data_IF_895119638783
#
_entry.id   IF_895119638783
#
_cell.length_a   1.000
_cell.length_b   1.000
_cell.length_c   1.000
_cell.angle_alpha   90.00
_cell.angle_beta   90.00
_cell.angle_gamma   90.00
#
_symmetry.space_group_name_H-M   'P 1'
#
loop_
_entity.id
_entity.type
_entity.pdbx_description
1 polymer ?
#
# COMPACT_ATOMS: atom_id res chain seq x y z
N UNK A 1 -19.00 57.91 25.94
CA UNK A 1 -19.61 57.90 24.19
C UNK A 1 -19.19 56.84 23.20
N UNK A 2 -20.28 56.26 23.23
CA UNK A 2 -21.70 56.28 21.88
C UNK A 2 -20.38 55.52 20.81
N UNK A 3 -21.07 54.57 20.34
CA UNK A 3 -21.87 54.17 19.45
C UNK A 3 -21.44 54.40 18.11
N UNK A 4 -21.40 53.73 16.84
CA UNK A 4 -21.96 52.42 16.57
C UNK A 4 -21.50 52.07 15.05
N UNK A 5 -21.84 50.60 14.96
CA UNK A 5 -23.30 49.92 14.54
C UNK A 5 -22.90 49.27 12.83
N UNK A 6 -24.11 47.97 12.80
CA UNK A 6 -23.83 47.48 12.04
C UNK A 6 -23.21 46.75 10.86
N UNK A 7 -23.46 45.28 10.23
CA UNK A 7 -24.85 44.55 9.94
C UNK A 7 -24.45 43.05 9.57
N UNK A 8 -24.34 42.29 10.53
CA UNK A 8 -24.57 40.93 10.20
C UNK A 8 -26.32 40.89 9.45
N UNK A 9 -25.66 39.33 8.13
CA UNK A 9 -26.93 38.75 7.43
C UNK A 9 -27.07 37.68 8.24
N UNK A 10 -28.12 36.89 8.82
CA UNK A 10 -28.79 36.13 9.15
C UNK A 10 -30.25 35.77 9.62
N UNK A 11 -30.04 34.61 8.49
CA UNK A 11 -31.70 33.77 8.53
C UNK A 11 -31.29 32.19 7.89
N UNK A 12 -31.73 31.47 8.57
CA UNK A 12 -32.54 30.70 9.64
C UNK A 12 -32.91 29.80 8.24
N UNK A 13 -32.55 28.34 8.12
CA UNK A 13 -33.66 27.51 8.63
C UNK A 13 -34.11 26.55 7.01
N UNK A 14 -33.74 25.53 6.70
CA UNK A 14 -33.96 24.67 6.27
C UNK A 14 -33.94 22.85 6.60
N UNK A 15 -34.06 21.99 7.66
CA UNK A 15 -34.00 20.84 7.74
C UNK A 15 -35.05 20.27 5.97
N UNK A 16 -34.57 19.38 5.39
CA UNK A 16 -34.77 18.15 6.31
C UNK A 16 -33.34 16.95 5.81
N UNK A 17 -33.82 15.74 5.89
CA UNK A 17 -33.57 14.35 5.51
C UNK A 17 -31.87 13.62 6.03
N UNK A 18 -32.60 12.49 6.48
CA UNK A 18 -32.09 11.34 7.57
C UNK A 18 -31.57 10.71 6.43
N UNK A 19 -30.54 10.79 5.97
CA UNK A 19 -29.86 9.93 5.17
C UNK A 19 -28.53 8.95 6.27
N UNK A 20 -29.22 7.43 6.44
CA UNK A 20 -28.76 6.60 6.97
C UNK A 20 -27.30 6.13 6.34
N UNK A 21 -26.02 6.44 6.67
CA UNK A 21 -24.88 5.69 6.53
C UNK A 21 -25.10 4.71 6.77
N UNK A 22 -25.19 3.31 5.84
CA UNK A 22 -24.85 2.18 5.85
C UNK A 22 -23.60 1.61 5.69
N UNK A 23 -22.95 1.98 7.24
CA UNK A 23 -21.88 1.06 7.64
C UNK A 23 -21.26 -0.30 6.48
N UNK A 24 -21.10 -0.21 5.83
CA UNK A 24 -20.22 -1.43 5.16
C UNK A 24 -18.98 -1.29 4.19
N UNK A 25 -18.13 -1.23 4.41
CA UNK A 25 -16.26 -1.22 3.80
C UNK A 25 -15.85 -1.43 4.81
N UNK A 26 -15.50 -3.21 5.48
CA UNK A 26 -14.35 -3.06 6.27
C UNK A 26 -12.99 -3.18 5.23
N UNK A 27 -12.41 -2.13 5.15
CA UNK A 27 -11.08 -1.91 5.00
C UNK A 27 -10.15 -2.51 6.64
N UNK A 28 -9.93 -3.74 6.17
CA UNK A 28 -9.13 -4.72 6.81
C UNK A 28 -7.71 -5.07 5.94
N UNK A 29 -6.64 -3.56 6.17
CA UNK A 29 -4.68 -4.02 5.73
C UNK A 29 -4.88 -3.43 6.66
N UNK A 30 -3.42 -4.41 7.74
CA UNK A 30 -2.81 -3.81 8.39
C UNK A 30 -1.77 -2.64 8.05
N UNK A 31 -1.28 -1.76 9.33
CA UNK A 31 -0.93 0.10 8.79
C UNK A 31 -2.17 0.75 7.77
N UNK A 32 -2.58 0.98 8.81
CA UNK A 32 -3.97 2.17 8.58
C UNK A 32 -3.29 3.44 8.33
N UNK A 33 -3.06 3.92 7.51
CA UNK A 33 -2.71 5.53 7.34
C UNK A 33 -4.31 5.81 6.74
N UNK A 34 -4.85 6.39 8.03
CA UNK A 34 -6.22 7.26 7.21
C UNK A 34 -5.36 8.63 6.74
N UNK A 35 -5.89 8.87 5.58
CA UNK A 35 -5.68 9.88 4.48
C UNK A 35 -7.28 10.47 4.80
N UNK A 36 -7.48 11.11 5.88
CA UNK A 36 -8.78 12.19 5.16
C UNK A 36 -8.22 13.56 4.97
N UNK A 37 -8.82 13.93 3.92
CA UNK A 37 -7.87 14.61 2.88
C UNK A 37 -8.32 15.02 1.54
N UNK A 38 -10.05 15.29 1.37
CA UNK A 38 -10.35 15.49 0.20
C UNK A 38 -9.86 14.82 -0.97
N UNK A 39 -10.35 13.63 -1.83
CA UNK A 39 -10.27 13.58 -2.75
C UNK A 39 -10.86 14.71 -3.84
N UNK A 40 -9.49 15.38 -3.98
CA UNK A 40 -9.87 15.86 -5.87
C UNK A 40 -10.29 14.69 -6.58
N UNK A 41 -11.19 14.11 -6.76
CA UNK A 41 -11.94 13.51 -7.59
C UNK A 41 -11.70 14.83 -9.25
N UNK A 42 -10.17 14.11 -9.86
CA UNK A 42 -10.32 14.71 -10.72
C UNK A 42 -11.21 13.83 -11.68
N UNK A 43 -12.51 14.98 -11.64
CA UNK A 43 -13.38 14.10 -13.27
C UNK A 43 -12.24 14.40 -14.18
N UNK A 44 -12.29 13.20 -14.78
CA UNK A 44 -11.79 12.74 -15.67
C UNK A 44 -13.23 12.94 -16.97
N UNK A 45 -12.90 14.27 -17.32
CA UNK A 45 -14.74 14.61 -18.44
C UNK A 45 -14.40 13.60 -19.28
N UNK A 46 -15.96 13.16 -19.60
CA UNK A 46 -15.36 12.31 -20.53
C UNK A 46 -14.44 12.32 -22.25
N UNK A 47 -13.35 12.21 -22.00
CA UNK A 47 -12.14 11.97 -23.08
C UNK A 47 -13.10 11.11 -23.89
N UNK A 48 -13.27 11.90 -24.91
CA UNK A 48 -13.45 11.16 -26.00
C UNK A 48 -12.17 10.85 -26.57
N UNK A 49 -11.31 9.66 -26.22
CA UNK A 49 -10.09 9.62 -26.61
C UNK A 49 -9.44 9.30 -27.50
N UNK A 50 -8.92 10.09 -28.65
CA UNK A 50 -7.95 9.87 -29.03
C UNK A 50 -6.48 8.63 -28.34
N UNK A 51 -6.20 7.55 -28.34
CA UNK A 51 -5.33 6.83 -27.82
C UNK A 51 -3.85 7.32 -27.51
N UNK A 52 -4.48 8.35 -27.10
CA UNK A 52 -2.64 8.84 -26.86
C UNK A 52 -1.48 8.49 -25.66
N UNK A 53 -1.13 7.58 -26.15
CA UNK A 53 -0.02 6.77 -24.89
C UNK A 53 0.70 8.07 -24.63
N UNK A 54 0.70 8.75 -23.21
CA UNK A 54 1.26 9.47 -22.74
C UNK A 54 2.90 8.88 -22.39
N UNK A 55 3.53 8.80 -23.49
CA UNK A 55 5.31 8.28 -22.68
C UNK A 55 5.84 9.73 -23.26
N UNK A 56 6.67 10.45 -22.18
CA UNK A 56 7.36 11.58 -22.00
C UNK A 56 8.71 11.17 -22.13
N UNK A 57 9.36 11.82 -23.19
CA UNK A 57 10.94 11.07 -23.59
C UNK A 57 11.93 11.61 -22.32
N UNK A 58 11.48 12.36 -21.31
CA UNK A 58 12.28 12.82 -20.30
C UNK A 58 12.26 11.84 -19.47
N UNK A 59 11.17 10.91 -18.87
CA UNK A 59 11.25 9.43 -18.23
C UNK A 59 12.49 8.52 -18.10
N UNK A 60 13.06 8.58 -19.26
CA UNK A 60 14.40 7.98 -19.46
C UNK A 60 15.37 8.64 -18.21
N UNK A 61 15.36 10.04 -18.16
CA UNK A 61 16.15 10.15 -17.21
C UNK A 61 15.99 10.17 -15.69
N UNK A 62 15.00 9.73 -15.31
CA UNK A 62 14.21 9.58 -13.95
C UNK A 62 15.11 8.28 -13.26
N UNK A 63 15.60 8.63 -12.16
CA UNK A 63 16.25 7.42 -11.71
C UNK A 63 15.04 6.04 -11.54
N UNK A 64 15.35 5.06 -11.52
CA UNK A 64 14.51 3.94 -11.80
C UNK A 64 13.54 3.91 -9.87
N UNK A 65 14.50 3.67 -9.07
CA UNK A 65 13.96 3.53 -7.79
C UNK A 65 13.24 4.88 -7.15
N UNK A 66 12.58 5.87 -7.86
CA UNK A 66 11.78 6.57 -8.18
C UNK A 66 10.69 6.19 -8.73
N UNK A 67 10.16 5.00 -9.07
CA UNK A 67 9.21 4.27 -9.38
C UNK A 67 8.01 5.21 -10.30
N UNK A 68 7.41 4.38 -11.15
CA UNK A 68 6.23 5.14 -11.93
C UNK A 68 5.91 6.69 -11.56
N UNK A 69 5.28 6.69 -10.41
CA UNK A 69 4.39 7.80 -9.66
C UNK A 69 5.31 9.12 -9.25
N UNK A 70 4.86 9.78 -9.70
CA UNK A 70 5.90 11.15 -9.19
C UNK A 70 5.55 11.15 -7.28
N UNK A 71 6.17 10.64 -6.88
CA UNK A 71 6.01 10.39 -5.34
C UNK A 71 6.86 11.58 -4.80
N UNK A 72 7.58 11.97 -5.30
CA UNK A 72 8.59 12.89 -4.68
C UNK A 72 8.01 14.71 -4.79
N UNK A 73 6.92 14.64 -5.43
CA UNK A 73 6.01 16.01 -5.59
C UNK A 73 4.90 15.71 -4.45
N UNK A 74 4.89 14.89 -3.73
CA UNK A 74 3.96 15.03 -2.74
C UNK A 74 4.61 15.33 -1.44
N UNK A 75 3.93 16.67 -1.06
CA UNK A 75 4.83 17.36 0.56
C UNK A 75 4.76 15.89 1.34
N UNK A 76 5.62 16.10 2.17
CA UNK A 76 6.01 15.09 3.38
C UNK A 76 5.56 16.31 4.55
N UNK A 77 5.42 15.21 5.67
CA UNK A 77 5.17 16.14 6.72
C UNK A 77 5.64 14.99 8.03
N UNK A 78 6.41 15.16 8.81
CA UNK A 78 7.11 14.73 10.02
C UNK A 78 6.03 14.03 10.97
N UNK A 79 5.25 14.74 11.16
CA UNK A 79 4.28 14.82 12.51
C UNK A 79 3.29 13.49 12.13
N UNK A 80 2.79 13.41 10.89
CA UNK A 80 2.06 12.25 10.40
C UNK A 80 2.97 10.57 11.49
N UNK A 81 4.75 11.20 10.78
CA UNK A 81 5.07 9.85 11.29
C UNK A 81 4.92 9.55 12.98
N UNK A 82 5.50 10.62 13.91
CA UNK A 82 5.11 10.44 15.27
C UNK A 82 3.34 10.20 15.83
N UNK A 83 2.58 10.98 14.62
CA UNK A 83 1.15 10.32 15.13
C UNK A 83 0.64 8.86 15.03
N UNK A 84 1.42 8.20 13.81
CA UNK A 84 0.98 7.13 13.03
C UNK A 84 1.91 5.77 14.28
N UNK A 85 3.28 6.50 14.72
CA UNK A 85 3.68 5.54 15.64
C UNK A 85 3.35 5.45 16.96
N UNK A 86 2.48 6.85 17.47
CA UNK A 86 1.43 6.63 18.69
C UNK A 86 0.54 5.69 18.77
N UNK A 87 -0.01 5.41 17.53
CA UNK A 87 -1.36 4.49 17.37
C UNK A 87 -1.34 3.16 18.25
N UNK A 88 -2.60 2.89 18.72
CA UNK A 88 -2.23 1.73 19.65
C UNK A 88 -2.45 0.67 18.59
N UNK A 89 -1.66 -0.50 19.16
CA UNK A 89 -1.95 -1.83 18.83
C UNK A 89 -3.08 -2.66 18.15
N UNK A 90 -3.34 -3.11 16.98
CA UNK A 90 -4.74 -3.13 16.24
C UNK A 90 -4.99 -4.17 16.85
N UNK A 91 -6.02 -5.25 17.41
CA UNK A 91 -6.60 -6.57 16.69
C UNK A 91 -6.17 -7.12 15.55
N UNK A 92 -6.04 -8.68 15.54
CA UNK A 92 -5.50 -9.25 14.55
C UNK A 92 -7.18 -9.20 13.50
N UNK A 93 -7.04 -8.81 12.43
CA UNK A 93 -8.65 -8.42 11.26
C UNK A 93 -8.92 -10.15 10.83
N UNK A 94 -10.49 -10.52 10.88
CA UNK A 94 -11.10 -11.51 10.31
C UNK A 94 -10.76 -11.51 8.81
N UNK A 95 -10.10 -12.38 8.59
CA UNK A 95 -10.19 -12.55 6.97
C UNK A 95 -11.28 -13.75 6.31
N UNK A 96 -11.91 -12.87 5.51
CA UNK A 96 -12.97 -13.52 4.94
C UNK A 96 -12.62 -14.79 4.20
N UNK A 97 -13.36 -15.49 3.23
CA UNK A 97 -12.87 -16.82 2.64
C UNK A 97 -12.96 -16.64 1.28
N UNK A 98 -11.59 -16.96 0.46
CA UNK A 98 -11.52 -16.11 -0.66
C UNK A 98 -12.79 -17.35 -1.69
N UNK A 99 -13.29 -16.48 -2.41
CA UNK A 99 -13.93 -17.40 -3.28
C UNK A 99 -13.69 -17.09 -4.88
N UNK A 100 -14.37 -18.27 -5.87
CA UNK A 100 -14.01 -18.67 -7.21
C UNK A 100 -12.48 -18.94 -7.38
N UNK A 101 -12.72 -19.76 -8.40
CA UNK A 101 -11.50 -21.03 -8.89
C UNK A 101 -10.38 -20.37 -9.10
N UNK A 102 -10.26 -18.76 -9.48
CA UNK A 102 -8.92 -17.96 -9.73
C UNK A 102 -8.68 -17.62 -8.44
N UNK A 103 -9.11 -16.97 -7.70
CA UNK A 103 -8.98 -16.75 -5.90
C UNK A 103 -8.66 -17.51 -4.92
N UNK A 104 -9.31 -18.77 -5.12
CA UNK A 104 -8.49 -20.17 -4.82
C UNK A 104 -7.06 -20.28 -4.99
N UNK A 105 -6.87 -20.75 -6.82
CA UNK A 105 -5.60 -20.52 -7.48
C UNK A 105 -4.66 -19.77 -7.04
N UNK A 106 -5.14 -18.16 -6.49
CA UNK A 106 -4.20 -17.26 -6.46
C UNK A 106 -3.78 -17.72 -4.84
N UNK A 107 -4.41 -17.67 -4.19
CA UNK A 107 -4.24 -18.22 -2.51
C UNK A 107 -3.00 -19.00 -2.55
N UNK A 108 -3.25 -20.49 -3.11
CA UNK A 108 -2.72 -21.34 -3.36
C UNK A 108 -0.91 -21.44 -3.59
N UNK A 109 -0.66 -20.40 -4.54
CA UNK A 109 0.36 -19.62 -4.85
C UNK A 109 0.63 -19.16 -3.97
N UNK A 110 0.43 -18.41 -3.11
CA UNK A 110 0.24 -17.10 -2.13
C UNK A 110 0.78 -18.02 -0.84
N UNK A 111 0.18 -19.49 -0.65
CA UNK A 111 0.61 -20.08 0.52
C UNK A 111 2.08 -20.96 0.16
N UNK A 112 2.88 -21.13 -0.98
CA UNK A 112 3.90 -21.24 -1.87
C UNK A 112 4.59 -19.78 -1.57
N UNK A 113 4.60 -18.85 -1.68
CA UNK A 113 5.34 -17.92 -1.67
C UNK A 113 5.80 -17.32 -0.17
N UNK A 114 4.73 -17.69 0.70
CA UNK A 114 4.70 -17.29 2.25
C UNK A 114 5.76 -18.43 3.10
N UNK A 115 5.91 -19.51 2.22
CA UNK A 115 6.81 -20.66 2.83
C UNK A 115 8.58 -20.74 2.61
N UNK A 116 8.45 -20.37 1.23
CA UNK A 116 9.50 -20.22 0.57
C UNK A 116 10.44 -18.43 1.28
N UNK A 117 9.66 -17.65 2.03
CA UNK A 117 9.81 -16.46 2.07
C UNK A 117 10.55 -16.09 3.73
N UNK A 118 10.62 -17.30 4.40
CA UNK A 118 11.22 -17.43 5.75
C UNK A 118 12.53 -17.97 5.32
N UNK A 119 13.50 -17.94 6.06
CA UNK A 119 14.86 -18.66 5.81
C UNK A 119 16.11 -18.11 6.63
N UNK A 120 17.21 -18.58 6.57
CA UNK A 120 18.49 -17.91 7.37
C UNK A 120 18.79 -17.33 6.44
N UNK A 121 19.97 -15.83 7.03
CA UNK A 121 21.02 -15.15 6.28
C UNK A 121 22.15 -16.05 5.91
N UNK A 122 22.51 -15.91 5.12
CA UNK A 122 23.83 -16.24 4.55
C UNK A 122 24.95 -15.85 5.91
N UNK A 123 25.59 -16.69 5.62
CA UNK A 123 27.04 -16.62 6.42
C UNK A 123 27.55 -15.67 6.58
N UNK A 124 28.03 -15.06 5.00
CA UNK A 124 28.99 -13.67 4.66
C UNK A 124 28.05 -12.96 4.16
N UNK A 125 28.68 -11.43 4.64
CA UNK A 125 28.31 -10.73 4.49
C UNK A 125 28.79 -10.48 2.59
N UNK A 126 27.60 -9.61 1.85
CA UNK A 126 27.67 -9.43 0.49
C UNK A 126 28.33 -8.09 0.56
N UNK A 127 29.13 -7.99 -0.39
CA UNK A 127 30.18 -6.12 -0.27
C UNK A 127 29.33 -5.57 -0.74
N UNK A 128 28.09 -5.07 -0.12
CA UNK A 128 27.48 -4.23 -0.13
C UNK A 128 27.39 -2.39 0.39
N UNK A 129 27.63 -1.46 -0.17
CA UNK A 129 27.69 -0.67 0.23
C UNK A 129 27.30 0.02 1.42
N UNK A 130 28.22 0.64 2.37
CA UNK A 130 27.86 1.06 3.75
C UNK A 130 26.64 2.57 3.44
N UNK A 131 26.44 2.49 3.05
CA UNK A 131 25.80 4.29 2.51
C UNK A 131 24.29 3.36 2.49
N UNK A 132 23.24 4.10 3.42
CA UNK A 132 22.19 3.74 3.26
C UNK A 132 21.04 4.53 2.16
N UNK A 133 21.38 5.71 1.65
CA UNK A 133 20.64 6.24 0.70
C UNK A 133 20.92 5.03 -0.42
N UNK A 134 22.29 4.79 -0.55
CA UNK A 134 22.35 3.54 -2.43
C UNK A 134 21.72 2.09 -1.56
N UNK A 135 21.49 1.90 -0.35
CA UNK A 135 20.99 0.72 0.05
C UNK A 135 19.13 0.87 -0.25
N UNK A 136 18.77 1.87 0.07
CA UNK A 136 16.90 2.02 -0.07
C UNK A 136 17.25 2.36 -1.67
N UNK A 137 17.70 3.06 -2.16
CA UNK A 137 17.68 3.22 -3.60
C UNK A 137 18.31 1.49 -4.49
N UNK A 138 18.69 0.84 -3.88
CA UNK A 138 18.76 -0.39 -5.00
C UNK A 138 17.51 -1.23 -3.95
N UNK A 139 17.47 -1.69 -2.94
CA UNK A 139 16.26 -2.41 -2.49
C UNK A 139 14.68 -1.37 -3.20
N UNK A 140 14.24 -0.44 -3.61
CA UNK A 140 13.13 0.65 -4.09
C UNK A 140 13.47 -0.21 -5.82
N UNK A 141 14.77 -0.49 -6.30
CA UNK A 141 15.02 -0.50 -7.71
C UNK A 141 14.26 -1.92 -7.91
N UNK A 142 15.16 -2.88 -6.93
CA UNK A 142 14.45 -4.54 -7.05
C UNK A 142 12.75 -4.33 -7.02
N UNK A 143 12.45 -3.64 -5.97
CA UNK A 143 11.24 -3.76 -6.07
C UNK A 143 10.18 -3.43 -6.74
N UNK A 144 10.46 -2.19 -7.65
CA UNK A 144 9.96 -1.59 -9.12
C UNK A 144 10.26 -2.33 -9.84
N UNK A 145 11.49 -3.26 -10.02
CA UNK A 145 11.34 -4.37 -11.16
C UNK A 145 10.74 -4.96 -11.01
N UNK A 146 10.21 -5.64 -9.67
CA UNK A 146 9.15 -7.08 -9.42
C UNK A 146 7.84 -6.26 -9.18
N UNK A 147 7.07 -4.99 -10.23
CA UNK A 147 5.97 -4.53 -10.69
C UNK A 147 5.35 -3.99 -9.50
N UNK A 148 5.80 -3.38 -7.94
CA UNK A 148 5.49 -3.22 -7.08
C UNK A 148 5.07 -1.60 -7.44
N UNK A 149 3.93 -1.13 -7.52
CA UNK A 149 3.06 0.02 -7.49
C UNK A 149 3.70 1.29 -6.75
N UNK A 150 3.70 1.01 -5.59
CA UNK A 150 5.05 1.85 -4.65
C UNK A 150 5.22 1.38 -3.58
N UNK A 151 6.51 1.66 -3.06
CA UNK A 151 7.72 1.53 -2.44
C UNK A 151 8.13 2.72 -1.07
N UNK A 152 7.75 2.08 -0.10
CA UNK A 152 8.05 2.56 1.07
C UNK A 152 9.08 1.98 1.72
N UNK A 153 10.29 2.85 2.79
CA UNK A 153 10.75 2.36 3.90
C UNK A 153 11.04 2.85 5.08
N UNK A 154 10.55 3.06 6.51
CA UNK A 154 10.52 3.25 7.55
C UNK A 154 11.30 2.19 8.77
N UNK A 155 11.26 3.50 9.77
CA UNK A 155 11.89 2.84 11.20
C UNK A 155 10.61 2.21 11.63
N UNK A 156 10.38 0.84 12.00
CA UNK A 156 9.68 -0.07 12.71
C UNK A 156 9.14 0.86 14.28
N UNK A 157 7.80 1.47 14.29
CA UNK A 157 7.51 1.82 15.57
C UNK A 157 6.89 0.96 16.45
N UNK A 158 7.21 0.64 18.40
CA UNK A 158 6.98 0.12 19.18
C UNK A 158 5.66 -0.86 19.05
N UNK A 159 4.79 0.27 18.05
CA UNK A 159 2.98 0.07 18.22
C UNK A 159 2.67 -0.94 16.88
N UNK A 160 3.71 -0.97 15.77
CA UNK A 160 3.66 -1.61 14.86
C UNK A 160 2.71 -3.06 15.08
N UNK A 161 2.78 -3.50 15.93
CA UNK A 161 2.66 -5.51 16.31
C UNK A 161 0.94 -4.93 16.45
N UNK A 162 0.62 -6.51 16.07
CA UNK A 162 -0.46 -6.86 16.90
C UNK A 162 -0.73 -6.66 18.46
N UNK A 163 -2.15 -6.44 18.65
CA UNK A 163 -2.18 -7.41 19.90
C UNK A 163 -1.84 -8.51 19.93
N UNK A 164 -0.77 -8.50 21.03
CA UNK A 164 -0.17 -10.23 21.14
C UNK A 164 0.44 -10.82 20.50
N UNK A 165 0.79 -10.30 19.29
CA UNK A 165 2.17 -10.62 18.14
C UNK A 165 2.90 -10.45 18.70
N UNK A 166 3.80 -11.67 18.81
CA UNK A 166 6.10 -11.33 18.96
C UNK A 166 6.45 -10.43 17.63
N UNK A 167 7.23 -9.88 18.62
CA UNK A 167 8.00 -7.84 17.88
C UNK A 167 8.89 -8.32 17.36
N UNK A 168 9.22 -8.34 16.26
CA UNK A 168 10.63 -8.46 15.87
C UNK A 168 11.58 -8.06 16.10
N UNK A 169 12.90 -7.98 16.50
CA UNK A 169 14.10 -7.54 16.98
C UNK A 169 14.34 -6.88 15.56
N UNK A 170 13.85 -6.14 14.68
CA UNK A 170 14.93 -5.79 13.12
C UNK A 170 13.97 -4.27 13.28
N UNK A 171 14.96 -3.34 12.41
CA UNK A 171 14.87 -1.66 12.92
C UNK A 171 13.84 -1.34 12.17
N UNK A 172 13.80 -1.73 10.63
CA UNK A 172 13.62 -1.45 9.34
C UNK A 172 12.25 -2.13 8.59
N UNK A 173 10.78 -1.90 8.22
CA UNK A 173 10.36 -2.16 7.39
C UNK A 173 10.92 -1.75 6.29
N UNK A 174 10.07 -2.53 4.81
CA UNK A 174 10.53 -1.93 3.80
C UNK A 174 8.60 -2.49 2.97
N UNK A 175 7.66 -1.62 3.01
CA UNK A 175 6.30 -1.75 2.64
C UNK A 175 6.26 -1.12 1.29
N UNK A 176 5.74 -2.32 0.44
CA UNK A 176 4.89 -2.39 -0.92
C UNK A 176 3.74 -2.36 -1.22
N UNK A 177 3.02 -1.45 -2.18
CA UNK A 177 1.95 -1.67 -2.72
C UNK A 177 1.37 -2.12 -4.06
N UNK A 178 0.65 -2.74 -4.51
CA UNK A 178 0.61 -3.40 -5.56
C UNK A 178 -1.00 -2.59 -5.65
N UNK A 179 -1.35 -2.04 -6.87
CA UNK A 179 -2.27 -1.90 -7.74
C UNK A 179 -3.36 -3.43 -8.19
N UNK A 180 -4.75 -3.17 -7.49
CA UNK A 180 -5.74 -4.07 -7.99
C UNK A 180 -5.82 -4.11 -8.84
N UNK A 181 -5.57 -6.12 -9.96
CA UNK A 181 -6.02 -5.63 -11.16
C UNK A 181 -7.34 -5.06 -11.58
N UNK A 182 -7.67 -4.47 -12.89
CA UNK A 182 -8.81 -4.04 -13.03
C UNK A 182 -9.85 -4.85 -13.36
N UNK A 183 -10.72 -4.98 -13.26
CA UNK A 183 -12.08 -5.74 -13.17
C UNK A 183 -12.76 -5.39 -14.41
N UNK A 184 -13.05 -6.44 -15.91
CA UNK A 184 -14.01 -6.34 -16.89
C UNK A 184 -15.19 -5.34 -16.44
N UNK A 185 -16.08 -5.33 -17.73
CA UNK A 185 -17.12 -4.39 -17.62
C UNK A 185 -18.13 -5.65 -17.51
N UNK A 186 -19.35 -5.38 -16.70
CA UNK A 186 -20.72 -6.19 -16.49
C UNK A 186 -21.04 -7.34 -17.27
N UNK A 187 -21.01 -6.54 -18.50
CA UNK A 187 -21.39 -7.54 -19.69
C UNK A 187 -20.19 -8.22 -20.54
N UNK A 188 -19.07 -8.03 -19.85
CA UNK A 188 -17.95 -8.82 -20.31
C UNK A 188 -18.13 -10.24 -19.65
N UNK A 189 -18.06 -11.64 -20.76
CA UNK A 189 -18.04 -13.12 -19.90
C UNK A 189 -16.91 -13.29 -19.15
N UNK A 190 -15.55 -12.49 -19.00
CA UNK A 190 -14.67 -12.80 -18.11
C UNK A 190 -15.16 -12.00 -16.50
N UNK A 191 -16.14 -11.17 -16.64
CA UNK A 191 -16.53 -10.47 -15.42
C UNK A 191 -16.80 -11.51 -14.18
N UNK A 192 -17.25 -12.58 -14.39
CA UNK A 192 -17.52 -13.28 -13.25
C UNK A 192 -16.41 -14.11 -12.84
N UNK A 193 -15.22 -14.58 -13.77
CA UNK A 193 -14.09 -15.17 -13.31
C UNK A 193 -13.19 -14.36 -12.79
N UNK A 194 -12.97 -13.01 -12.27
CA UNK A 194 -12.02 -12.07 -12.43
C UNK A 194 -12.46 -11.35 -10.50
N UNK A 195 -13.57 -11.19 -10.79
CA UNK A 195 -14.67 -9.83 -9.70
C UNK A 195 -14.36 -10.90 -8.62
N UNK A 196 -14.39 -12.21 -7.68
CA UNK A 196 -14.13 -12.08 -6.94
C UNK A 196 -12.64 -12.36 -5.91
N UNK A 197 -11.94 -12.30 -7.42
CA UNK A 197 -10.31 -13.02 -6.69
C UNK A 197 -10.27 -11.72 -6.83
N UNK A 198 -10.16 -10.83 -7.34
CA UNK A 198 -9.19 -9.36 -7.62
C UNK A 198 -8.41 -9.27 -6.38
N UNK A 199 -8.64 -9.44 -4.89
CA UNK A 199 -8.09 -9.10 -3.78
C UNK A 199 -6.58 -10.39 -3.29
N UNK A 200 -7.26 -11.82 -3.68
CA UNK A 200 -6.53 -12.92 -3.72
C UNK A 200 -5.13 -12.84 -4.73
N UNK A 201 -5.79 -12.69 -6.17
CA UNK A 201 -4.77 -12.10 -6.98
C UNK A 201 -3.55 -11.48 -6.20
N UNK A 202 -4.41 -9.85 -5.87
CA UNK A 202 -3.48 -8.84 -5.18
C UNK A 202 -2.33 -8.98 -4.34
N UNK A 203 -3.11 -9.79 -2.99
CA UNK A 203 -2.19 -10.65 -2.56
C UNK A 203 -1.09 -11.63 -2.44
N UNK A 204 -1.52 -12.56 -3.91
CA UNK A 204 -0.76 -13.24 -4.15
C UNK A 204 0.45 -12.90 -4.50
N UNK A 205 0.87 -11.51 -5.64
CA UNK A 205 1.63 -10.97 -6.13
C UNK A 205 2.64 -10.04 -5.01
N UNK A 206 1.85 -9.52 -3.88
CA UNK A 206 2.48 -8.67 -2.78
C UNK A 206 3.48 -9.67 -2.03
N UNK A 207 2.68 -11.23 -1.58
CA UNK A 207 3.59 -12.25 -1.21
C UNK A 207 5.09 -12.48 -2.09
N UNK A 208 4.73 -12.55 -3.23
CA UNK A 208 5.75 -13.12 -4.24
C UNK A 208 6.78 -11.89 -4.40
N UNK A 209 6.62 -10.78 -4.30
CA UNK A 209 7.82 -9.46 -4.43
C UNK A 209 8.39 -9.63 -3.07
N UNK A 210 7.33 -9.78 -2.17
CA UNK A 210 8.03 -10.08 -0.49
C UNK A 210 9.08 -10.91 -0.34
N UNK A 211 8.33 -12.05 -0.87
CA UNK A 211 9.73 -13.55 -0.56
C UNK A 211 10.71 -13.39 -1.39
N UNK A 212 10.81 -12.48 -2.34
CA UNK A 212 11.61 -12.63 -3.58
C UNK A 212 12.89 -11.12 -2.97
N UNK A 213 12.21 -9.96 -2.48
CA UNK A 213 13.04 -9.36 -1.86
C UNK A 213 13.44 -9.39 -0.30
N UNK A 214 12.64 -10.38 0.84
CA UNK A 214 13.39 -11.08 1.09
C UNK A 214 14.40 -11.84 1.75
N UNK A 215 14.30 -12.74 0.43
CA UNK A 215 15.51 -14.02 -0.12
C UNK A 215 16.41 -13.14 -0.26
N UNK A 216 16.50 -12.01 -1.36
CA UNK A 216 17.47 -11.40 -2.05
C UNK A 216 18.34 -10.67 -0.67
N UNK A 217 17.74 -10.42 0.32
CA UNK A 217 18.67 -9.30 1.52
C UNK A 217 18.85 -10.79 2.32
N UNK A 218 18.70 -11.41 2.59
CA UNK A 218 18.86 -12.74 2.88
C UNK A 218 20.06 -13.41 2.90
N UNK A 219 20.08 -13.55 0.89
CA UNK A 219 21.44 -13.46 0.42
C UNK A 219 23.09 -12.59 0.58
N UNK A 220 22.58 -11.81 0.77
CA UNK A 220 23.81 -10.55 1.20
C UNK A 220 23.85 -10.49 2.43
N UNK A 221 23.07 -11.85 3.40
CA UNK A 221 23.78 -11.53 5.01
C UNK A 221 22.78 -11.02 6.05
N UNK A 222 21.51 -10.28 5.51
CA UNK A 222 20.99 -9.73 6.60
C UNK A 222 19.75 -10.43 7.06
N UNK A 223 19.39 -10.76 7.99
CA UNK A 223 18.13 -11.62 9.16
C UNK A 223 16.77 -10.38 8.05
N UNK A 224 15.68 -11.27 7.50
CA UNK A 224 14.35 -10.18 7.17
C UNK A 224 13.20 -11.78 7.67
N UNK A 225 12.03 -10.58 7.84
CA UNK A 225 10.86 -11.53 8.26
C UNK A 225 10.24 -10.99 7.39
N UNK A 226 9.63 -11.03 6.04
CA UNK A 226 8.42 -10.93 5.81
C UNK A 226 6.68 -11.04 5.93
N UNK A 227 6.53 -10.21 6.26
CA UNK A 227 4.86 -10.31 6.58
C UNK A 227 3.47 -10.25 5.35
N UNK A 228 2.61 -11.23 5.34
CA UNK A 228 1.85 -11.53 4.41
C UNK A 228 0.24 -11.87 4.83
N UNK A 229 -0.54 -11.46 4.02
CA UNK A 229 -1.56 -11.56 4.41
C UNK A 229 -2.39 -12.89 4.69
N UNK A 230 -2.60 -13.36 5.46
CA UNK A 230 -3.15 -14.82 6.32
C UNK A 230 -1.84 -15.30 7.81
N UNK A 231 -1.18 -14.75 7.86
CA UNK A 231 -0.38 -14.54 9.12
C UNK A 231 -1.05 -14.48 10.42
#
# INVERSE_FOLDING_TARGET
>A
MAEQGFCKPQVRGSNPCAGTILTGLALSALVTVVYLGRFLVLRFGSFEGNDTMLIYANSKNRPFHYGQFPLETLPRDETVISREAARPPLSRPTKKPVEGLLGQSANRYLRIFSRIAEGEPARARAPVPDDLQRRTADIKGLAYFLDAAQVGICRIPAHAWLQGAEKSTHDYAIVFLVEDGRVPEEDNLAHEWVTSAVRAATNMRVAEIAAVTAGHIRQMGWSTRPHISGE
#
